data_IF_767083117379
#
_entry.id   IF_767083117379
#
_cell.length_a   1.000
_cell.length_b   1.000
_cell.length_c   1.000
_cell.angle_alpha   90.00
_cell.angle_beta   90.00
_cell.angle_gamma   90.00
#
_symmetry.space_group_name_H-M   'P 1'
#
loop_
_entity.id
_entity.type
_entity.pdbx_description
1 polymer ?
#
# COMPACT_ATOMS: atom_id res chain seq x y z
N UNK A 1 38.57 -1.81 -3.59
CA UNK A 1 38.32 -0.98 -4.83
C UNK A 1 36.89 -0.56 -5.04
N UNK A 2 35.72 0.72 -5.04
CA UNK A 2 35.06 0.42 -5.35
C UNK A 2 34.51 1.88 -6.25
N UNK A 3 34.31 2.04 -7.07
CA UNK A 3 33.99 3.36 -7.98
C UNK A 3 32.62 3.64 -7.71
N UNK A 4 32.72 5.32 -7.23
CA UNK A 4 31.00 5.62 -7.04
C UNK A 4 31.06 6.52 -8.75
N UNK A 5 29.93 6.56 -8.91
CA UNK A 5 29.44 7.23 -10.43
C UNK A 5 28.81 8.18 -9.50
N UNK A 6 29.28 9.51 -10.18
CA UNK A 6 27.84 11.15 -9.78
C UNK A 6 27.34 11.04 -11.05
N UNK A 7 26.16 10.78 -11.49
CA UNK A 7 25.13 11.22 -12.92
C UNK A 7 25.10 13.11 -12.64
N UNK A 8 25.01 13.40 -11.31
CA UNK A 8 24.25 14.57 -11.42
C UNK A 8 25.05 15.64 -10.17
N UNK A 9 26.23 15.39 -10.69
CA UNK A 9 26.75 16.21 -9.45
C UNK A 9 26.36 16.90 -7.97
N UNK A 10 25.61 15.53 -8.09
CA UNK A 10 25.59 15.87 -6.46
C UNK A 10 26.19 15.92 -5.33
N UNK A 11 27.55 15.42 -5.38
CA UNK A 11 28.37 15.46 -4.38
C UNK A 11 29.00 17.17 -3.69
N UNK A 12 28.79 17.40 -4.80
CA UNK A 12 28.60 19.08 -5.05
C UNK A 12 27.70 19.84 -3.95
N UNK A 13 26.77 19.28 -4.20
CA UNK A 13 25.55 19.66 -3.45
C UNK A 13 25.25 19.35 -1.52
N UNK A 14 25.94 18.41 -1.08
CA UNK A 14 26.42 17.67 -0.14
C UNK A 14 27.90 18.14 0.30
N UNK A 15 28.70 18.94 0.12
CA UNK A 15 30.15 19.56 0.52
C UNK A 15 29.55 19.91 2.05
N UNK A 16 29.65 19.19 2.64
CA UNK A 16 30.03 19.32 4.06
C UNK A 16 31.19 19.52 4.92
N UNK A 17 32.29 20.46 4.92
CA UNK A 17 33.18 20.44 5.32
C UNK A 17 33.80 19.48 7.12
N UNK A 18 32.95 19.17 7.16
CA UNK A 18 32.82 18.21 8.84
C UNK A 18 32.41 16.95 8.53
N UNK A 19 31.85 16.69 7.18
CA UNK A 19 31.31 15.40 6.56
C UNK A 19 32.54 14.77 5.74
N UNK A 20 32.85 15.76 4.71
CA UNK A 20 34.15 15.20 3.68
C UNK A 20 35.17 14.88 4.13
N UNK A 21 35.65 14.51 5.66
CA UNK A 21 36.92 13.70 6.75
C UNK A 21 37.98 13.85 5.40
N UNK A 22 38.43 15.01 5.36
CA UNK A 22 39.75 15.94 4.84
C UNK A 22 40.58 15.84 6.07
N UNK A 23 41.86 15.18 6.74
CA UNK A 23 42.28 15.35 7.71
C UNK A 23 42.93 16.47 8.06
N UNK A 24 42.04 17.17 9.15
CA UNK A 24 43.14 18.28 9.79
C UNK A 24 44.41 18.29 10.01
N UNK A 25 45.10 18.75 9.18
CA UNK A 25 46.48 19.20 9.17
C UNK A 25 46.93 19.25 10.79
N UNK A 26 47.16 19.29 11.78
CA UNK A 26 47.46 19.48 13.35
C UNK A 26 48.89 20.21 13.26
N UNK A 27 49.08 21.06 11.61
CA UNK A 27 50.44 21.55 11.93
C UNK A 27 50.60 23.43 11.37
N UNK A 28 49.46 24.03 12.31
CA UNK A 28 48.71 25.30 11.40
C UNK A 28 47.59 25.80 13.29
N UNK A 29 48.34 25.36 14.55
CA UNK A 29 48.03 25.83 15.07
C UNK A 29 49.35 26.97 16.11
N UNK A 30 49.30 28.04 15.57
CA UNK A 30 50.02 29.06 16.72
C UNK A 30 49.98 30.85 16.31
N UNK A 31 48.89 31.28 16.13
CA UNK A 31 48.47 33.05 16.47
C UNK A 31 47.90 32.98 17.15
N UNK A 32 48.54 33.41 18.33
CA UNK A 32 48.04 34.90 19.05
C UNK A 32 46.10 35.30 18.69
N UNK A 33 46.15 35.40 19.99
CA UNK A 33 44.96 35.79 20.97
C UNK A 33 44.93 37.38 20.65
N UNK A 34 44.27 38.36 20.12
CA UNK A 34 44.41 39.55 21.14
C UNK A 34 42.68 39.83 20.74
N UNK A 35 42.36 40.27 22.19
CA UNK A 35 40.53 40.26 22.85
C UNK A 35 39.65 41.74 22.49
N UNK A 36 38.56 41.09 21.91
CA UNK A 36 37.77 42.55 21.50
C UNK A 36 36.33 41.62 21.47
N UNK A 37 35.80 42.85 22.77
CA UNK A 37 34.23 43.42 22.72
C UNK A 37 33.53 41.81 22.89
N UNK A 38 32.53 42.05 24.22
CA UNK A 38 31.31 41.58 24.60
C UNK A 38 30.14 41.51 23.60
N UNK A 39 29.25 40.80 23.26
CA UNK A 39 28.40 40.85 22.67
C UNK A 39 27.60 39.68 23.53
N UNK A 40 25.94 39.99 23.79
CA UNK A 40 25.06 39.57 24.44
C UNK A 40 24.79 37.45 24.40
N UNK A 41 25.06 37.19 25.56
CA UNK A 41 24.55 35.50 25.30
C UNK A 41 23.07 35.39 25.18
N UNK A 42 22.87 35.15 24.25
CA UNK A 42 21.68 34.39 23.86
C UNK A 42 21.41 32.97 23.95
N UNK A 43 20.90 32.72 25.24
CA UNK A 43 20.63 31.34 26.00
C UNK A 43 19.80 30.68 24.65
N UNK A 44 20.07 29.81 24.08
CA UNK A 44 19.52 28.51 23.08
C UNK A 44 19.61 27.34 24.29
N UNK A 45 17.95 28.10 24.31
CA UNK A 45 16.90 26.96 25.32
C UNK A 45 17.25 25.82 24.17
N UNK A 46 18.59 24.30 24.93
CA UNK A 46 18.16 22.99 24.05
C UNK A 46 16.87 22.83 24.50
N UNK A 47 15.76 22.60 23.69
CA UNK A 47 14.58 21.98 23.73
C UNK A 47 14.82 20.22 22.95
N UNK A 48 15.27 19.32 24.68
CA UNK A 48 15.61 18.10 24.14
C UNK A 48 14.12 17.72 23.86
N UNK A 49 13.38 17.51 23.17
CA UNK A 49 12.17 16.71 22.93
C UNK A 49 12.64 15.80 21.57
N UNK A 50 13.47 15.06 20.63
CA UNK A 50 12.97 14.37 19.78
C UNK A 50 12.23 13.54 20.11
N UNK A 51 11.05 13.99 19.96
CA UNK A 51 9.77 13.51 19.64
C UNK A 51 10.12 13.20 17.97
N UNK A 52 9.73 11.90 17.55
CA UNK A 52 9.49 10.94 16.28
C UNK A 52 8.53 12.20 15.63
N UNK A 53 9.45 12.57 14.72
CA UNK A 53 8.40 13.78 13.57
C UNK A 53 7.20 12.84 13.41
N UNK A 54 6.32 12.99 14.04
CA UNK A 54 4.96 12.74 12.98
C UNK A 54 5.14 13.02 11.79
N UNK A 55 4.73 11.87 11.18
CA UNK A 55 4.53 11.74 9.90
C UNK A 55 3.45 12.82 9.34
N UNK A 56 4.09 14.16 8.94
CA UNK A 56 3.08 14.99 8.24
C UNK A 56 2.20 15.01 7.36
N UNK A 57 0.83 14.84 7.09
CA UNK A 57 -0.17 14.26 6.60
C UNK A 57 -0.15 15.70 5.73
N UNK A 58 -0.32 15.09 4.18
CA UNK A 58 -0.60 16.37 3.64
C UNK A 58 -2.29 15.83 2.96
N UNK A 59 -3.28 16.79 3.07
CA UNK A 59 -4.35 16.86 2.57
C UNK A 59 -4.89 17.26 1.10
N UNK A 60 -5.33 16.36 0.69
CA UNK A 60 -5.23 16.86 -0.90
C UNK A 60 -7.06 16.73 -1.27
N UNK A 61 -7.43 18.15 -1.53
CA UNK A 61 -8.77 18.41 -1.86
C UNK A 61 -9.17 17.72 -3.33
N UNK A 62 -10.27 16.81 -3.42
CA UNK A 62 -10.57 16.02 -5.02
C UNK A 62 -11.49 17.12 -5.50
N UNK A 63 -12.09 16.67 -6.74
CA UNK A 63 -13.16 17.20 -7.40
C UNK A 63 -14.84 17.08 -6.85
N UNK A 64 -14.92 16.24 -5.56
CA UNK A 64 -15.72 15.79 -4.95
C UNK A 64 -16.09 16.62 -3.97
N UNK A 65 -15.18 17.19 -3.66
CA UNK A 65 -14.53 18.52 -2.85
C UNK A 65 -14.50 17.89 -1.62
N UNK A 66 -14.41 16.56 -1.42
CA UNK A 66 -13.61 16.10 -0.02
C UNK A 66 -12.25 15.69 -0.16
N UNK A 67 -12.15 16.04 0.88
CA UNK A 67 -10.74 15.75 1.62
C UNK A 67 -9.74 14.09 1.63
N UNK A 68 -8.66 13.77 1.10
CA UNK A 68 -8.24 12.58 1.16
C UNK A 68 -6.88 12.89 1.82
N UNK A 69 -6.08 12.19 2.42
CA UNK A 69 -5.24 12.65 3.69
C UNK A 69 -4.08 11.73 3.29
N UNK A 70 -2.92 11.91 2.54
CA UNK A 70 -1.55 11.13 2.41
C UNK A 70 -0.63 11.45 3.28
N UNK A 71 0.52 10.50 3.57
CA UNK A 71 1.88 10.75 4.07
C UNK A 71 2.05 11.64 3.17
N UNK A 72 3.26 13.20 3.66
CA UNK A 72 4.11 13.27 3.62
C UNK A 72 5.79 12.45 3.19
N UNK A 73 5.66 12.04 1.73
CA UNK A 73 7.08 11.01 1.87
C UNK A 73 7.90 12.21 1.17
N UNK A 74 9.39 12.77 1.10
CA UNK A 74 9.89 13.50 0.40
C UNK A 74 10.36 12.51 -0.45
N UNK A 75 10.75 11.47 -0.77
CA UNK A 75 11.19 10.97 -2.52
C UNK A 75 10.42 9.81 -2.68
N UNK A 76 9.08 9.85 -3.36
CA UNK A 76 7.97 9.58 -3.53
C UNK A 76 7.78 9.76 -5.12
N UNK A 77 8.24 9.55 -6.53
CA UNK A 77 8.28 9.85 -7.99
C UNK A 77 6.91 8.70 -8.24
N UNK A 78 5.64 9.21 -8.70
CA UNK A 78 5.29 8.23 -8.99
C UNK A 78 5.47 8.65 -10.85
N UNK A 79 5.46 7.64 -11.91
CA UNK A 79 4.84 8.20 -13.43
C UNK A 79 3.79 8.09 -13.79
N UNK A 80 3.33 8.97 -14.63
CA UNK A 80 2.45 9.40 -15.35
C UNK A 80 2.47 8.85 -16.46
N UNK A 81 0.97 8.15 -17.22
CA UNK A 81 0.81 7.58 -18.24
C UNK A 81 1.67 7.88 -19.50
N UNK A 82 2.44 9.37 -19.39
CA UNK A 82 3.27 9.77 -20.95
C UNK A 82 4.77 9.30 -20.28
N UNK A 83 5.20 9.14 -18.90
CA UNK A 83 6.40 8.31 -18.66
C UNK A 83 6.83 9.18 -18.06
N UNK A 84 6.61 10.59 -17.59
CA UNK A 84 6.75 11.30 -17.12
C UNK A 84 6.55 11.36 -15.37
N UNK A 85 7.64 12.10 -14.28
CA UNK A 85 7.62 12.34 -12.76
C UNK A 85 6.33 12.74 -12.92
N UNK A 86 5.35 12.43 -12.06
CA UNK A 86 4.60 13.41 -11.49
C UNK A 86 4.36 12.97 -9.53
N UNK A 87 3.75 14.35 -9.04
CA UNK A 87 3.63 14.15 -7.77
C UNK A 87 2.34 13.53 -7.19
N UNK A 88 2.28 12.99 -6.00
CA UNK A 88 1.37 12.09 -5.47
C UNK A 88 0.06 12.71 -5.35
N UNK A 89 0.13 13.90 -5.32
CA UNK A 89 -0.54 14.86 -5.71
C UNK A 89 -1.31 14.68 -6.99
N UNK A 90 -0.79 14.78 -7.61
CA UNK A 90 -1.06 14.98 -9.22
C UNK A 90 -1.38 13.38 -9.86
N UNK A 91 -0.60 12.73 -9.29
CA UNK A 91 -1.30 10.86 -9.37
C UNK A 91 -2.53 10.71 -9.01
N UNK A 92 -2.63 11.17 -7.59
CA UNK A 92 -4.03 11.02 -7.18
C UNK A 92 -5.41 11.30 -7.71
N UNK A 93 -5.01 12.76 -8.16
CA UNK A 93 -6.19 13.41 -9.01
C UNK A 93 -6.23 13.24 -10.31
N UNK A 94 -5.46 12.31 -10.91
CA UNK A 94 -5.36 11.84 -12.20
C UNK A 94 -5.97 10.59 -11.70
N UNK A 95 -5.79 10.00 -11.07
CA UNK A 95 -6.72 8.64 -11.10
C UNK A 95 -7.86 8.73 -10.43
N UNK A 96 -8.30 9.76 -9.54
CA UNK A 96 -9.51 9.61 -9.40
C UNK A 96 -10.56 10.34 -10.14
N UNK A 97 -9.93 11.07 -11.35
CA UNK A 97 -10.23 11.48 -12.82
C UNK A 97 -10.96 10.55 -13.82
N UNK A 98 -9.97 9.32 -13.87
CA UNK A 98 -10.37 8.01 -14.39
C UNK A 98 -11.24 6.78 -13.96
N UNK A 99 -10.93 6.54 -12.76
CA UNK A 99 -11.84 5.39 -12.12
C UNK A 99 -13.16 5.64 -12.38
N UNK A 100 -14.14 6.74 -12.72
CA UNK A 100 -15.41 6.65 -13.61
C UNK A 100 -15.51 6.28 -14.45
N UNK A 101 -14.24 5.83 -15.28
CA UNK A 101 -14.68 5.12 -16.84
C UNK A 101 -14.39 3.83 -16.43
N UNK A 102 -14.27 3.31 -15.17
CA UNK A 102 -14.10 1.72 -14.90
C UNK A 102 -15.22 1.40 -13.54
N UNK A 103 -16.03 1.78 -12.88
CA UNK A 103 -17.04 1.58 -12.08
C UNK A 103 -17.29 3.25 -11.92
N UNK A 104 -19.11 3.29 -11.39
CA UNK A 104 -19.43 5.01 -11.52
C UNK A 104 -20.29 4.79 -9.87
N UNK A 105 -20.00 3.92 -8.76
CA UNK A 105 -20.48 4.14 -7.72
C UNK A 105 -19.52 2.78 -6.85
N UNK A 106 -20.05 2.73 -5.94
CA UNK A 106 -19.12 1.90 -4.96
C UNK A 106 -19.80 0.26 -4.79
N UNK A 107 -20.97 -0.03 -5.56
CA UNK A 107 -21.97 -1.02 -5.67
C UNK A 107 -21.36 -1.62 -6.65
N UNK A 108 -20.63 -1.12 -7.49
CA UNK A 108 -20.17 -1.23 -9.25
C UNK A 108 -18.90 -1.78 -8.41
N UNK A 109 -17.95 -1.25 -8.31
CA UNK A 109 -16.80 -1.31 -7.25
C UNK A 109 -16.59 -3.18 -6.80
N UNK A 110 -17.68 -3.09 -6.09
CA UNK A 110 -17.79 -4.33 -5.29
C UNK A 110 -17.52 -5.44 -5.98
N UNK A 111 -18.92 -5.14 -6.61
CA UNK A 111 -19.58 -6.61 -7.59
C UNK A 111 -18.31 -6.64 -8.55
N UNK A 112 -17.53 -5.58 -8.76
CA UNK A 112 -16.25 -6.21 -9.54
C UNK A 112 -15.16 -7.04 -9.31
N UNK A 113 -15.22 -6.39 -7.74
CA UNK A 113 -13.85 -6.83 -7.00
C UNK A 113 -14.28 -7.92 -6.60
N UNK A 114 -15.77 -8.50 -6.12
CA UNK A 114 -15.98 -9.66 -5.40
C UNK A 114 -15.61 -10.90 -6.25
N UNK A 115 -14.95 -10.85 -7.79
CA UNK A 115 -15.50 -12.09 -8.40
C UNK A 115 -13.42 -11.64 -9.07
N UNK A 116 -12.70 -12.84 -9.04
CA UNK A 116 -11.47 -12.82 -9.22
C UNK A 116 -11.07 -12.75 -10.58
N UNK A 117 -12.33 -13.40 -11.54
CA UNK A 117 -12.02 -13.22 -12.87
C UNK A 117 -12.52 -11.46 -13.11
N UNK A 118 -13.21 -10.92 -12.62
CA UNK A 118 -13.77 -9.42 -13.15
C UNK A 118 -12.53 -8.52 -12.34
N UNK A 119 -12.25 -8.96 -11.31
CA UNK A 119 -11.39 -8.22 -10.77
C UNK A 119 -9.75 -8.54 -11.35
N UNK A 120 -9.37 -9.55 -12.24
CA UNK A 120 -8.24 -8.75 -12.56
C UNK A 120 -8.14 -8.28 -13.91
N UNK A 121 -9.49 -8.69 -14.50
CA UNK A 121 -9.57 -7.99 -15.73
C UNK A 121 -9.49 -6.11 -15.59
N UNK A 122 -10.37 -6.10 -14.65
CA UNK A 122 -10.32 -4.55 -14.17
C UNK A 122 -8.76 -4.10 -13.58
N UNK A 123 -7.87 -4.86 -13.19
CA UNK A 123 -6.80 -4.25 -12.69
C UNK A 123 -5.51 -4.16 -13.73
N UNK A 124 -6.25 -5.46 -14.77
CA UNK A 124 -5.18 -5.31 -16.13
C UNK A 124 -5.66 -3.82 -16.80
N UNK A 125 -6.57 -3.78 -17.51
CA UNK A 125 -7.20 -2.04 -17.66
C UNK A 125 -6.25 -1.18 -16.85
N UNK A 126 -6.83 -1.10 -15.69
CA UNK A 126 -6.05 -0.16 -15.25
C UNK A 126 -4.66 -0.17 -15.15
N UNK A 127 -4.27 -0.83 -15.05
CA UNK A 127 -2.72 -0.63 -15.77
C UNK A 127 -2.22 -0.85 -16.68
N UNK A 128 -3.52 -1.05 -17.76
CA UNK A 128 -2.59 -0.44 -19.11
C UNK A 128 -2.93 1.36 -19.33
N UNK A 129 -3.96 1.69 -18.03
CA UNK A 129 -3.79 2.81 -18.08
C UNK A 129 -2.74 3.64 -17.25
N UNK A 130 -1.55 3.48 -17.01
CA UNK A 130 -0.82 3.89 -16.41
C UNK A 130 -0.75 3.40 -15.18
N UNK A 131 -1.74 2.81 -14.45
CA UNK A 131 -2.08 2.88 -12.78
C UNK A 131 -1.74 0.78 -12.41
N UNK A 132 -0.47 0.75 -12.40
CA UNK A 132 0.13 -0.48 -12.28
C UNK A 132 -0.60 -0.97 -10.43
N UNK A 133 0.08 -1.89 -10.25
CA UNK A 133 -0.07 -2.48 -9.56
C UNK A 133 0.95 -2.31 -8.40
N UNK A 134 2.13 -1.50 -8.73
CA UNK A 134 3.52 -0.76 -8.21
C UNK A 134 3.18 0.41 -7.73
N UNK A 135 2.02 1.39 -8.12
CA UNK A 135 2.02 2.32 -8.21
C UNK A 135 0.36 2.42 -7.17
N UNK A 136 0.04 1.62 -7.34
CA UNK A 136 -1.66 1.54 -6.26
C UNK A 136 -0.92 0.81 -5.14
N UNK A 137 0.01 -0.20 -4.64
CA UNK A 137 0.50 -0.51 -3.87
C UNK A 137 1.65 1.08 -2.77
N UNK A 138 2.35 2.10 -3.19
CA UNK A 138 2.70 2.51 -2.80
C UNK A 138 2.15 3.53 -2.78
N UNK A 139 0.65 3.77 -3.25
CA UNK A 139 -0.56 4.83 -2.56
C UNK A 139 -1.19 4.06 -1.36
N UNK A 140 -1.08 2.69 -1.28
CA UNK A 140 -1.82 2.24 -0.14
C UNK A 140 -0.32 2.41 0.82
N UNK A 141 0.61 2.01 0.65
CA UNK A 141 1.57 3.12 1.94
C UNK A 141 1.24 4.13 2.24
N UNK A 142 1.21 4.96 1.40
CA UNK A 142 1.12 6.69 1.47
C UNK A 142 -0.49 6.97 2.55
N UNK A 143 -1.47 6.31 1.56
CA UNK A 143 -2.48 6.45 2.92
C UNK A 143 -3.05 5.33 4.72
N UNK A 144 -1.95 4.90 4.95
CA UNK A 144 -1.51 4.02 5.77
C UNK A 144 -2.11 2.79 5.85
N UNK A 145 -2.49 2.25 5.02
CA UNK A 145 -3.52 1.03 4.69
C UNK A 145 -3.03 -0.48 4.11
N UNK A 146 -1.52 -0.52 4.21
CA UNK A 146 -0.90 -1.57 3.79
C UNK A 146 -1.34 -3.25 4.12
N UNK A 147 -1.95 -3.10 5.03
CA UNK A 147 -2.68 -3.60 6.27
C UNK A 147 -4.30 -4.37 5.64
N UNK A 148 -4.85 -3.85 4.65
CA UNK A 148 -5.63 -3.39 3.97
C UNK A 148 -5.98 -3.82 2.27
N UNK A 149 -6.61 -4.29 1.69
CA UNK A 149 -6.92 -4.37 0.13
C UNK A 149 -6.23 -3.52 -0.76
N UNK A 150 -6.17 -3.29 -1.92
CA UNK A 150 -5.94 -2.28 -2.99
C UNK A 150 -7.34 -2.17 -3.36
N UNK A 151 -8.98 -3.02 -3.07
CA UNK A 151 -10.06 -2.20 -3.09
C UNK A 151 -10.37 -0.90 -2.08
N UNK A 152 -9.81 -1.34 -0.77
CA UNK A 152 -10.04 -0.48 0.35
C UNK A 152 -9.24 1.20 -0.55
N UNK A 153 -7.80 1.00 -0.93
CA UNK A 153 -7.11 2.15 -1.71
C UNK A 153 -8.38 2.70 -2.82
N UNK A 154 -8.73 2.29 -3.73
CA UNK A 154 -9.52 2.43 -4.56
C UNK A 154 -10.97 2.89 -4.38
N UNK A 155 -11.44 2.41 -3.15
CA UNK A 155 -12.69 2.73 -2.44
C UNK A 155 -12.45 4.36 -1.58
N UNK A 156 -11.28 4.47 -0.66
CA UNK A 156 -10.81 5.08 -0.42
C UNK A 156 -10.94 7.04 -1.40
N UNK A 157 -9.99 6.76 -2.20
CA UNK A 157 -9.57 7.86 -3.42
C UNK A 157 -11.19 7.90 -4.08
N UNK A 158 -11.80 7.06 -4.69
CA UNK A 158 -13.13 7.23 -5.00
C UNK A 158 -14.13 7.46 -4.64
N UNK A 159 -14.09 7.61 -3.14
CA UNK A 159 -15.55 7.82 -2.00
C UNK A 159 -15.44 8.76 -0.93
N UNK A 160 -13.98 8.27 -0.40
CA UNK A 160 -13.53 8.99 0.80
C UNK A 160 -13.61 8.08 2.38
N UNK A 161 -13.92 6.46 1.48
CA UNK A 161 -14.57 5.77 2.63
C UNK A 161 -13.22 5.36 3.15
N UNK A 162 -12.85 5.44 4.67
CA UNK A 162 -11.76 4.69 5.42
C UNK A 162 -11.31 3.27 4.99
N UNK A 163 -10.08 3.32 5.07
CA UNK A 163 -9.69 1.47 4.83
C UNK A 163 -9.79 0.97 6.13
N UNK A 164 -10.30 -0.43 5.84
CA UNK A 164 -10.15 -1.49 7.04
C UNK A 164 -9.04 -2.38 6.44
N UNK A 165 -8.86 -3.23 7.92
CA UNK A 165 -7.31 -4.32 6.95
C UNK A 165 -8.44 -5.36 7.07
N UNK A 166 -7.58 -6.28 5.95
CA UNK A 166 -7.99 -7.85 5.85
C UNK A 166 -8.42 -8.50 7.07
N UNK A 167 -7.62 -8.41 8.10
CA UNK A 167 -8.39 -9.23 9.46
C UNK A 167 -9.35 -8.62 10.12
N UNK A 168 -9.89 -7.32 9.31
CA UNK A 168 -11.49 -6.95 10.04
C UNK A 168 -12.45 -7.28 9.13
N UNK A 169 -12.20 -7.30 7.72
CA UNK A 169 -12.45 -7.52 6.98
C UNK A 169 -13.06 -8.95 7.29
N UNK A 170 -12.42 -9.72 6.98
CA UNK A 170 -12.50 -11.25 7.50
C UNK A 170 -13.63 -11.44 8.61
N UNK A 171 -13.58 -10.72 10.09
CA UNK A 171 -13.92 -10.90 11.43
C UNK A 171 -15.21 -10.76 11.23
N UNK A 172 -15.76 -9.38 10.30
CA UNK A 172 -17.00 -9.32 9.65
C UNK A 172 -17.42 -10.06 8.29
N UNK A 173 -17.20 -10.65 7.63
CA UNK A 173 -17.71 -11.53 6.85
C UNK A 173 -17.81 -13.46 7.57
N UNK A 174 -16.73 -13.65 8.12
CA UNK A 174 -17.35 -14.81 9.03
C UNK A 174 -18.14 -15.92 8.77
N UNK A 175 -18.99 -14.93 9.87
CA UNK A 175 -20.34 -15.40 9.34
C UNK A 175 -21.15 -16.14 8.67
N UNK A 176 -20.98 -15.04 7.59
CA UNK A 176 -21.48 -15.16 6.16
C UNK A 176 -21.14 -16.40 5.39
N UNK A 177 -19.45 -16.23 5.60
CA UNK A 177 -18.84 -17.02 4.54
C UNK A 177 -19.20 -18.42 5.20
N UNK A 178 -19.21 -18.67 6.49
CA UNK A 178 -19.31 -20.10 7.20
C UNK A 178 -20.68 -20.71 7.13
N UNK A 179 -21.90 -19.87 6.97
CA UNK A 179 -23.69 -20.24 7.06
C UNK A 179 -23.73 -21.30 6.38
N UNK A 180 -23.08 -21.78 5.24
CA UNK A 180 -23.55 -22.65 4.06
C UNK A 180 -22.65 -24.07 3.96
N UNK A 181 -21.22 -23.81 4.59
CA UNK A 181 -20.34 -24.92 4.61
C UNK A 181 -20.22 -25.57 5.65
N UNK A 182 -19.87 -27.20 4.86
CA UNK A 182 -19.73 -27.97 6.21
C UNK A 182 -18.11 -27.80 6.73
N UNK A 183 -17.86 -28.77 7.81
CA UNK A 183 -16.60 -28.78 8.59
C UNK A 183 -15.51 -28.68 7.49
N UNK A 184 -15.00 -29.63 6.54
CA UNK A 184 -14.25 -29.43 5.71
C UNK A 184 -13.41 -28.29 5.15
N UNK A 185 -15.02 -27.94 4.29
CA UNK A 185 -15.11 -26.12 3.81
C UNK A 185 -14.53 -25.51 4.43
N UNK A 186 -15.09 -25.19 5.67
CA UNK A 186 -14.40 -24.29 6.67
C UNK A 186 -13.27 -24.05 7.06
N UNK A 187 -12.65 -25.49 7.39
CA UNK A 187 -10.68 -25.96 7.88
C UNK A 187 -10.23 -25.29 6.38
N UNK A 188 -10.73 -25.31 5.43
CA UNK A 188 -10.40 -25.47 3.97
C UNK A 188 -9.97 -23.73 3.40
N UNK A 189 -11.87 -23.09 3.55
CA UNK A 189 -11.96 -21.63 4.03
C UNK A 189 -10.85 -20.72 4.63
N UNK A 190 -10.83 -21.26 6.14
CA UNK A 190 -10.12 -20.93 7.31
C UNK A 190 -8.74 -20.73 7.08
N UNK A 191 -7.89 -21.80 6.15
CA UNK A 191 -6.43 -21.66 5.79
C UNK A 191 -6.62 -20.32 4.58
N UNK A 192 -7.06 -20.08 3.80
CA UNK A 192 -7.69 -19.72 2.59
C UNK A 192 -7.30 -17.99 3.01
N UNK A 193 -8.11 -17.82 4.44
CA UNK A 193 -8.32 -16.88 4.68
C UNK A 193 -7.57 -15.87 5.52
N UNK A 194 -6.86 -17.12 6.79
CA UNK A 194 -5.19 -17.15 6.98
C UNK A 194 -4.45 -16.35 6.02
N UNK A 195 -3.89 -17.11 4.59
CA UNK A 195 -3.27 -16.55 3.58
C UNK A 195 -3.55 -15.23 2.85
N UNK A 196 -4.44 -14.90 2.72
CA UNK A 196 -5.38 -13.69 2.17
C UNK A 196 -4.99 -12.31 3.45
N UNK A 197 -4.70 -12.75 5.06
CA UNK A 197 -4.58 -11.91 5.90
C UNK A 197 -2.98 -11.17 5.85
N UNK A 198 -2.72 -12.63 5.62
CA UNK A 198 -0.68 -12.30 5.51
C UNK A 198 -0.49 -11.45 4.49
N UNK A 199 -0.29 -12.09 3.26
CA UNK A 199 -0.34 -11.75 2.03
C UNK A 199 -0.96 -10.78 1.45
N UNK A 200 -2.73 -10.80 1.40
CA UNK A 200 -3.04 -10.27 0.23
C UNK A 200 -4.68 -10.85 -0.32
N UNK A 201 -5.22 -10.03 -1.36
CA UNK A 201 -5.87 -10.48 -2.40
C UNK A 201 -5.12 -11.40 -3.37
N UNK A 202 -4.41 -11.35 -3.90
CA UNK A 202 -3.90 -12.57 -4.59
C UNK A 202 -3.75 -13.67 -4.32
N UNK A 203 -3.62 -13.84 -2.84
CA UNK A 203 -4.27 -15.16 -2.81
C UNK A 203 -5.38 -16.01 -3.47
N UNK A 204 -6.10 -14.96 -3.48
CA UNK A 204 -8.01 -15.28 -4.15
C UNK A 204 -8.09 -15.17 -5.11
N UNK A 205 -6.63 -15.64 -5.87
CA UNK A 205 -6.67 -15.57 -7.39
C UNK A 205 -7.39 -17.08 -7.55
N UNK A 206 -7.70 -17.33 -8.76
CA UNK A 206 -8.04 -18.77 -9.40
C UNK A 206 -6.81 -19.36 -9.73
N UNK A 207 -6.03 -18.86 -10.24
CA UNK A 207 -4.83 -19.63 -10.50
C UNK A 207 -3.60 -20.35 -8.88
N UNK A 208 -3.89 -19.49 -8.18
CA UNK A 208 -3.37 -19.48 -6.64
C UNK A 208 -4.25 -21.13 -5.57
N UNK A 209 -5.26 -21.07 -6.48
CA UNK A 209 -5.79 -22.42 -5.45
C UNK A 209 -5.64 -24.02 -5.83
N UNK A 210 -5.01 -23.85 -6.94
CA UNK A 210 -3.79 -25.43 -6.84
C UNK A 210 -2.81 -25.73 -5.91
N UNK A 211 -2.04 -24.37 -5.83
CA UNK A 211 -0.75 -24.13 -4.69
C UNK A 211 -1.62 -24.43 -3.40
N UNK A 212 -2.37 -23.76 -2.94
CA UNK A 212 -3.20 -23.38 -1.69
C UNK A 212 -3.97 -24.94 -1.30
N UNK A 213 -4.42 -25.54 -1.90
CA UNK A 213 -4.45 -26.86 -2.19
C UNK A 213 -3.46 -27.69 -1.93
N UNK A 214 -2.34 -27.73 -2.47
CA UNK A 214 -1.23 -28.71 -2.18
C UNK A 214 -0.55 -28.27 -1.15
N UNK A 215 -0.24 -27.26 -0.42
CA UNK A 215 -0.15 -26.70 1.03
C UNK A 215 -0.74 -27.26 1.63
N UNK A 216 -1.90 -27.29 1.72
CA UNK A 216 -3.00 -27.64 3.09
C UNK A 216 -3.29 -29.16 2.87
N UNK A 217 -3.16 -29.94 1.51
CA UNK A 217 -3.64 -31.67 1.56
C UNK A 217 -2.53 -32.08 0.85
N UNK A 218 -1.33 -32.02 0.72
CA UNK A 218 -0.14 -31.82 -0.41
C UNK A 218 -0.40 -32.67 -1.62
N UNK A 219 -1.72 -33.46 -1.63
CA UNK A 219 -2.54 -33.35 -3.29
C UNK A 219 -3.93 -32.81 -3.50
N UNK A 220 -3.65 -32.44 -4.77
CA UNK A 220 -5.25 -31.78 -5.26
C UNK A 220 -6.25 -33.46 -4.99
N UNK A 221 -5.76 -34.39 -5.54
CA UNK A 221 -6.85 -35.66 -4.97
C UNK A 221 -6.97 -35.78 -3.67
N UNK A 222 -6.40 -35.63 -2.89
CA UNK A 222 -6.77 -35.68 -1.20
C UNK A 222 -7.33 -34.96 -1.44
N UNK A 223 -7.44 -33.35 -1.61
CA UNK A 223 -8.49 -32.27 -1.51
C UNK A 223 -9.80 -32.26 -2.23
N UNK A 224 -9.89 -32.98 -3.24
CA UNK A 224 -10.83 -33.29 -4.06
C UNK A 224 -11.60 -34.12 -3.37
N UNK A 225 -11.00 -35.68 -2.64
CA UNK A 225 -12.09 -36.20 -1.89
C UNK A 225 -12.41 -35.85 -0.72
N UNK A 226 -12.17 -34.86 -0.03
CA UNK A 226 -12.18 -34.45 1.05
C UNK A 226 -13.14 -33.23 0.95
N UNK A 227 -13.10 -32.83 0.21
CA UNK A 227 -13.71 -31.15 -0.32
C UNK A 227 -15.14 -31.27 -1.51
N UNK A 228 -15.48 -32.62 -2.04
CA UNK A 228 -16.20 -33.07 -2.55
C UNK A 228 -16.21 -32.39 -4.27
N UNK A 229 -15.19 -32.68 -4.75
CA UNK A 229 -14.63 -33.03 -5.55
C UNK A 229 -14.03 -31.70 -6.28
N UNK A 230 -13.58 -30.74 -7.46
CA UNK A 230 -12.53 -30.27 -8.12
C UNK A 230 -13.77 -28.98 -8.14
N UNK A 231 -14.53 -29.49 -8.67
CA UNK A 231 -15.51 -28.29 -9.06
C UNK A 231 -16.18 -27.51 -7.73
N UNK A 232 -16.42 -28.23 -7.13
CA UNK A 232 -17.37 -27.61 -5.91
C UNK A 232 -16.27 -26.87 -4.91
N UNK A 233 -15.08 -27.41 -4.85
CA UNK A 233 -13.53 -26.94 -4.42
C UNK A 233 -13.71 -25.22 -5.24
N UNK A 234 -13.88 -25.22 -6.87
CA UNK A 234 -13.62 -24.51 -7.38
C UNK A 234 -14.87 -23.03 -6.72
N UNK A 235 -16.20 -23.64 -7.29
CA UNK A 235 -17.34 -22.84 -6.74
C UNK A 235 -17.22 -22.36 -5.29
N UNK A 236 -16.85 -23.23 -4.51
CA UNK A 236 -16.81 -22.79 -2.98
C UNK A 236 -15.64 -21.24 -2.96
N UNK A 237 -14.65 -21.55 -3.30
CA UNK A 237 -13.50 -20.29 -3.62
C UNK A 237 -13.57 -19.12 -4.27
N UNK A 238 -14.80 -19.52 -5.23
CA UNK A 238 -15.24 -17.95 -6.11
C UNK A 238 -15.90 -17.84 -5.34
N UNK A 239 -17.21 -17.83 -5.10
CA UNK A 239 -18.34 -17.93 -4.26
C UNK A 239 -18.26 -16.91 -3.00
N UNK A 240 -17.50 -17.54 -1.91
CA UNK A 240 -16.89 -16.81 -0.80
C UNK A 240 -16.65 -15.45 -0.77
N UNK A 241 -15.55 -15.36 -1.80
CA UNK A 241 -15.16 -13.72 -2.14
C UNK A 241 -16.42 -13.06 -1.96
N UNK A 242 -17.50 -13.01 -2.89
CA UNK A 242 -18.18 -11.73 -2.67
C UNK A 242 -18.47 -11.29 -0.79
N UNK A 243 -18.64 -12.12 -0.43
CA UNK A 243 -18.94 -11.97 1.26
C UNK A 243 -18.19 -11.11 2.27
N UNK A 244 -16.62 -11.22 1.27
CA UNK A 244 -15.78 -10.52 1.82
C UNK A 244 -15.63 -8.86 1.39
N UNK A 245 -16.53 -8.73 0.63
CA UNK A 245 -16.74 -7.57 0.19
C UNK A 245 -18.25 -6.74 0.40
N UNK A 246 -18.96 -7.76 0.95
CA UNK A 246 -20.82 -6.90 1.00
C UNK A 246 -20.86 -6.04 1.87
N UNK A 247 -20.10 -6.25 3.15
CA UNK A 247 -20.14 -5.22 4.04
C UNK A 247 -19.76 -4.08 3.91
N UNK A 248 -20.36 -2.95 3.67
CA UNK A 248 -20.08 -1.42 4.35
C UNK A 248 -19.40 -1.30 5.38
N UNK A 249 -18.63 -0.18 5.53
CA UNK A 249 -18.20 0.11 6.50
C UNK A 249 -19.09 1.12 7.67
N UNK A 250 -19.56 0.84 8.39
CA UNK A 250 -20.90 1.17 9.33
C UNK A 250 -19.86 2.96 9.78
N UNK A 251 -20.48 3.22 9.14
CA UNK A 251 -19.94 5.19 9.79
C UNK A 251 -20.13 5.45 11.01
#
# INVERSE_FOLDING_TARGET
YFTIYDFVDAYHHFADPEWDGEPVDEATERREKTPSAKEPATTYATDESEQPEKNKKLKIKLRDGKEREIQHMISTSFWGADGKPVSAEEFLKNLFGKLPEFFKNEDELRKIWSNPITRKAFLDKLAESGYGKEELNTLQKLIDAEKSDLFDVLEYISFAIKPITRAVRVAKAQANIFSTLDNKQKEFLEFVLSKYIETGVEELDQEKLPALLALKYHTISDAAALLGGVDNIRATFINFQKHLYEHRPTL
#
